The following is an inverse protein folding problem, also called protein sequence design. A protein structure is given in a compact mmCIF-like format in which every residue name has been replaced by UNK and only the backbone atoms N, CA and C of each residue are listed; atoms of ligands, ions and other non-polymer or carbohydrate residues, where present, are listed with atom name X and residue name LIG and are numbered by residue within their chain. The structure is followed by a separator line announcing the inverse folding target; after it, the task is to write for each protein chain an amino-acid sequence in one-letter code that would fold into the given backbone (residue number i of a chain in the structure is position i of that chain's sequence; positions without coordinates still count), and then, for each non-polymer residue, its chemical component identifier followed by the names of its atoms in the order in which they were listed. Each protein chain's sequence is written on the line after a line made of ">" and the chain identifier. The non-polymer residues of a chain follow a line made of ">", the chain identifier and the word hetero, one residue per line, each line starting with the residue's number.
data_IF_118636889906
#
_entry.id   IF_118636889906
#
_cell.length_a   1.000
_cell.length_b   1.000
_cell.length_c   1.000
_cell.angle_alpha   90.00
_cell.angle_beta   90.00
_cell.angle_gamma   90.00
#
_symmetry.space_group_name_H-M   'P 1'
#
loop_
_entity.id
_entity.type
_entity.pdbx_description
1 polymer ?
#
# COMPACT_ATOMS: atom_id res chain seq x y z
N UNK A 1 13.01 7.92 -15.29
CA UNK A 1 12.66 6.87 -14.57
C UNK A 1 10.65 6.87 -14.40
N UNK A 2 9.81 6.15 -15.29
CA UNK A 2 8.77 6.30 -14.85
C UNK A 2 8.19 6.27 -13.53
N UNK A 3 7.07 7.57 -13.21
CA UNK A 3 6.73 7.74 -11.67
C UNK A 3 5.71 6.29 -11.56
N UNK A 4 5.67 5.59 -10.13
CA UNK A 4 4.39 4.81 -9.82
C UNK A 4 2.92 5.36 -10.18
N UNK A 5 2.49 4.90 -10.59
CA UNK A 5 0.72 5.88 -10.60
C UNK A 5 -0.33 4.66 -9.31
N UNK A 6 -0.19 5.76 -8.59
CA UNK A 6 -0.89 5.11 -7.64
C UNK A 6 -2.12 4.78 -7.25
N UNK A 7 -3.05 4.36 -6.73
CA UNK A 7 -4.52 4.29 -7.00
C UNK A 7 -4.88 5.01 -5.12
N UNK A 8 -5.60 5.53 -5.01
CA UNK A 8 -6.29 6.38 -3.69
C UNK A 8 -5.63 5.49 -2.48
N UNK A 9 -5.87 4.20 -2.61
CA UNK A 9 -5.49 3.13 -1.43
C UNK A 9 -4.30 2.94 -1.10
N UNK A 10 -3.84 2.54 -2.07
CA UNK A 10 -2.10 2.73 -2.43
C UNK A 10 -1.61 3.85 -1.75
N UNK A 11 -2.06 5.05 -2.19
CA UNK A 11 -1.38 6.39 -1.87
C UNK A 11 -1.45 6.11 0.05
N UNK A 12 -2.84 6.13 0.13
CA UNK A 12 -3.08 6.03 1.94
C UNK A 12 -1.99 4.84 2.80
N UNK A 13 -2.07 3.58 1.83
CA UNK A 13 -1.10 2.89 2.69
C UNK A 13 0.39 3.11 2.65
N UNK A 14 0.96 3.64 1.44
CA UNK A 14 2.20 4.35 1.23
C UNK A 14 2.70 5.34 2.13
N UNK A 15 1.61 6.29 2.03
CA UNK A 15 1.38 7.69 3.06
C UNK A 15 1.82 7.49 4.42
N UNK A 16 1.11 6.27 4.65
CA UNK A 16 0.84 5.84 6.37
C UNK A 16 2.39 5.25 6.76
N UNK A 17 2.66 3.79 5.91
CA UNK A 17 3.89 3.74 6.17
C UNK A 17 5.16 4.89 6.56
N UNK A 18 5.66 5.54 5.51
CA UNK A 18 6.79 6.82 5.21
C UNK A 18 5.85 7.27 6.75
N UNK A 19 4.95 8.16 7.14
CA UNK A 19 4.82 8.86 8.28
C UNK A 19 4.76 7.98 9.48
N UNK A 20 4.76 6.47 9.33
CA UNK A 20 5.26 5.93 10.56
C UNK A 20 6.75 5.94 11.02
N UNK A 21 7.27 5.05 9.72
CA UNK A 21 8.40 5.08 9.86
C UNK A 21 9.27 6.35 10.61
N UNK A 22 8.75 7.47 9.92
CA UNK A 22 9.65 8.50 10.86
C UNK A 22 8.76 8.85 12.27
N UNK A 23 7.81 8.89 12.70
CA UNK A 23 6.95 9.16 13.68
C UNK A 23 6.94 8.30 15.08
N UNK A 24 6.97 7.05 14.27
CA UNK A 24 6.75 5.60 15.51
C UNK A 24 7.88 4.94 15.41
N UNK A 25 9.33 5.40 15.16
CA UNK A 25 10.28 4.01 14.53
C UNK A 25 10.63 2.95 15.72
N UNK A 26 10.74 3.16 17.04
CA UNK A 26 10.35 1.39 17.64
C UNK A 26 9.26 0.81 17.29
N UNK A 27 8.13 0.71 16.67
CA UNK A 27 6.88 -0.18 16.09
C UNK A 27 7.19 -0.26 15.04
N UNK A 28 8.08 0.48 14.16
CA UNK A 28 7.54 0.09 12.48
C UNK A 28 9.17 -1.13 12.49
N UNK A 29 8.76 -1.57 11.22
CA UNK A 29 7.48 -2.05 10.25
C UNK A 29 6.65 -2.37 11.15
N UNK A 30 5.49 -2.08 10.84
CA UNK A 30 3.93 -2.03 11.09
C UNK A 30 3.49 -3.73 10.78
N UNK A 31 2.69 -3.91 12.08
CA UNK A 31 1.91 -5.20 11.50
C UNK A 31 0.54 -4.87 10.85
N UNK A 32 -0.24 -5.77 10.36
CA UNK A 32 -1.58 -5.37 9.71
C UNK A 32 -2.25 -4.61 10.52
N UNK A 33 -2.94 -4.90 11.97
CA UNK A 33 -3.46 -3.90 12.24
C UNK A 33 -3.11 -3.09 12.82
N UNK A 34 -1.80 -2.50 13.06
CA UNK A 34 -0.91 -0.93 12.82
C UNK A 34 -1.50 -0.13 11.79
N UNK A 35 -1.14 -0.93 10.60
CA UNK A 35 -1.24 0.00 9.23
C UNK A 35 -3.13 0.11 9.19
N UNK A 36 -3.52 -0.99 9.55
CA UNK A 36 -4.94 -0.45 9.43
C UNK A 36 -5.17 0.18 10.64
N UNK A 37 -5.36 0.95 11.33
CA UNK A 37 -5.14 1.95 12.89
C UNK A 37 -4.57 3.23 11.84
N UNK A 38 -3.39 3.21 10.91
CA UNK A 38 -2.59 4.38 10.69
C UNK A 38 -3.52 4.91 9.29
N UNK A 39 -4.04 3.59 8.57
CA UNK A 39 -4.72 4.07 7.14
C UNK A 39 -5.83 4.70 7.45
N UNK A 40 -6.61 4.56 8.42
CA UNK A 40 -8.10 4.89 9.05
C UNK A 40 -7.81 5.82 9.85
N UNK A 41 -7.72 6.44 10.33
CA UNK A 41 -7.18 7.72 11.36
C UNK A 41 -8.11 8.74 10.61
N UNK A 42 -8.98 9.41 11.98
CA UNK A 42 -9.56 10.44 11.97
C UNK A 42 -9.08 11.91 11.94
N UNK A 43 -7.71 11.52 12.19
CA UNK A 43 -6.58 12.94 11.92
C UNK A 43 -5.38 12.48 11.20
N UNK A 44 -5.23 13.71 10.50
CA UNK A 44 -4.41 13.69 9.76
C UNK A 44 -4.15 12.73 8.28
N UNK A 45 -5.64 12.33 8.22
CA UNK A 45 -6.22 11.75 6.66
C UNK A 45 -6.89 12.89 6.13
N UNK A 46 -7.40 13.06 4.49
CA UNK A 46 -8.00 13.78 3.81
C UNK A 46 -8.01 12.88 2.59
N UNK A 47 -9.02 12.01 2.01
CA UNK A 47 -10.58 11.84 2.67
C UNK A 47 -10.08 10.77 4.38
N UNK A 48 -10.91 11.16 5.39
CA UNK A 48 -11.05 9.81 6.21
C UNK A 48 -11.60 8.51 5.58
N UNK A 49 -11.13 7.60 5.87
CA UNK A 49 -11.72 6.34 5.09
C UNK A 49 -11.67 4.95 6.24
N UNK A 50 -11.94 3.92 6.06
CA UNK A 50 -12.87 3.00 6.66
C UNK A 50 -11.65 1.55 6.30
N UNK A 51 -10.88 1.18 6.20
CA UNK A 51 -10.78 0.02 5.49
C UNK A 51 -10.33 -1.31 6.04
N UNK A 52 -11.18 -2.30 5.55
CA UNK A 52 -10.88 -3.67 6.70
C UNK A 52 -9.34 -4.19 6.63
N UNK A 53 -9.55 -5.23 7.12
CA UNK A 53 -7.97 -5.90 7.00
C UNK A 53 -7.96 -6.57 5.49
N UNK A 54 -8.73 -7.10 4.77
CA UNK A 54 -8.79 -7.85 3.57
C UNK A 54 -8.65 -6.95 2.27
N UNK A 55 -9.25 -5.32 2.36
CA UNK A 55 -8.86 -4.57 1.62
C UNK A 55 -6.97 -4.20 1.64
N UNK A 56 -6.74 -4.26 3.10
CA UNK A 56 -5.29 -3.58 3.19
C UNK A 56 -4.30 -4.75 2.61
N UNK A 57 -5.02 -6.12 3.24
CA UNK A 57 -4.20 -7.53 2.37
C UNK A 57 -3.91 -7.91 0.83
N UNK A 58 -5.23 -6.84 0.35
CA UNK A 58 -5.21 -6.57 -0.98
C UNK A 58 -4.07 -6.02 -1.45
N UNK A 59 -4.54 -5.03 -1.12
CA UNK A 59 -3.83 -3.48 -1.34
C UNK A 59 -2.22 -3.88 -1.06
N UNK A 60 -1.46 -4.27 -0.50
CA UNK A 60 0.22 -4.41 0.06
C UNK A 60 0.57 -5.78 -0.80
N UNK A 61 -0.49 -6.25 -0.91
CA UNK A 61 -0.03 -7.31 -2.10
C UNK A 61 0.49 -6.92 -3.28
N UNK A 62 -0.21 -6.14 -3.65
CA UNK A 62 -0.39 -4.89 -4.80
C UNK A 62 0.93 -4.13 -5.23
N UNK A 63 0.85 -3.71 -4.07
CA UNK A 63 2.17 -2.79 -3.74
C UNK A 63 3.50 -3.59 -3.35
N UNK A 64 3.39 -4.58 -3.08
CA UNK A 64 4.71 -5.48 -3.03
C UNK A 64 5.07 -6.28 -4.39
N UNK A 65 4.01 -6.80 -5.01
CA UNK A 65 4.39 -6.92 -6.76
C UNK A 65 5.32 -6.18 -7.10
N UNK A 66 4.83 -4.48 -7.04
CA UNK A 66 5.78 -3.38 -7.70
C UNK A 66 6.64 -3.12 -6.85
N UNK A 67 7.01 -4.01 -6.06
CA UNK A 67 8.57 -3.64 -5.23
C UNK A 67 8.58 -2.71 -3.88
N UNK A 68 7.03 -1.40 -4.12
CA UNK A 68 6.65 -0.59 -3.33
C UNK A 68 6.83 -0.53 -1.83
N UNK A 69 6.11 -2.49 -1.30
CA UNK A 69 6.11 -2.35 0.48
C UNK A 69 6.75 -3.79 0.25
N UNK A 70 8.13 -4.24 1.50
CA UNK A 70 8.49 -5.21 1.90
C UNK A 70 7.11 -5.70 2.86
N UNK A 71 7.04 -7.31 2.96
CA UNK A 71 6.53 -7.99 4.21
C UNK A 71 7.95 -8.23 4.45
N UNK A 72 7.75 -8.12 5.54
CA UNK A 72 8.82 -9.01 6.91
C UNK A 72 8.40 -9.74 7.94
N UNK A 73 8.93 -11.09 8.09
CA UNK A 73 9.08 -11.94 9.04
C UNK A 73 9.89 -11.57 10.27
N UNK A 74 9.23 -11.45 11.30
CA UNK A 74 9.89 -11.31 12.70
C UNK A 74 10.91 -12.32 12.72
N UNK A 75 12.14 -12.07 13.03
CA UNK A 75 13.55 -13.01 13.07
C UNK A 75 13.31 -13.76 14.48
N UNK A 76 12.22 -13.82 14.76
CA UNK A 76 12.62 -14.81 16.57
C UNK A 76 11.29 -14.52 16.86
N UNK A 77 10.84 -16.52 16.67
CA UNK A 77 9.40 -16.74 17.47
C UNK A 77 8.09 -15.90 17.29
N UNK A 78 8.23 -14.85 16.57
CA UNK A 78 6.96 -14.05 16.39
C UNK A 78 6.13 -14.45 14.92
N UNK A 79 5.52 -14.89 14.87
CA UNK A 79 4.32 -15.50 13.25
C UNK A 79 3.78 -14.10 12.56
N UNK A 80 4.41 -12.66 13.46
CA UNK A 80 3.16 -11.60 12.68
C UNK A 80 4.25 -10.95 11.61
N UNK A 81 3.62 -11.22 10.14
CA UNK A 81 3.89 -10.71 9.01
C UNK A 81 4.26 -8.77 9.56
N UNK A 82 5.36 -8.10 9.07
CA UNK A 82 5.17 -6.62 9.30
C UNK A 82 5.31 -5.93 7.52
N UNK A 83 4.86 -4.66 7.65
CA UNK A 83 4.92 -4.49 6.45
C UNK A 83 6.19 -3.02 6.37
N UNK A 84 7.03 -2.71 5.41
CA UNK A 84 7.73 -1.96 5.65
C UNK A 84 7.72 -1.14 3.75
N UNK A 85 7.50 0.39 3.87
CA UNK A 85 7.59 0.87 2.59
C UNK A 85 9.12 0.68 2.03
N UNK A 86 9.16 0.54 0.96
CA UNK A 86 10.24 0.74 -0.21
C UNK A 86 10.25 1.74 -1.33
N UNK A 87 9.55 2.86 -0.96
CA UNK A 87 9.48 3.58 -2.33
C UNK A 87 10.29 4.42 -2.49
N UNK A 88 10.99 4.66 -1.04
CA UNK A 88 12.45 5.47 -0.99
C UNK A 88 13.72 4.78 -1.14
N UNK A 89 13.61 3.55 -1.64
CA UNK A 89 14.44 2.70 -2.50
C UNK A 89 14.82 2.96 -3.64
N UNK A 90 13.81 3.56 -4.38
CA UNK A 90 13.35 3.09 -5.75
C UNK A 90 13.42 4.76 -5.87
N UNK A 91 13.08 5.72 -5.22
CA UNK A 91 12.61 7.11 -5.18
C UNK A 91 13.37 8.08 -4.05
N UNK A 92 14.80 7.98 -4.10
CA UNK A 92 15.74 8.30 -2.91
C UNK A 92 15.89 10.21 -2.59
N UNK A 93 14.52 10.45 -1.51
CA UNK A 93 14.35 11.82 -1.19
C UNK A 93 14.89 12.35 0.19
N UNK A 94 15.18 13.35 0.00
CA UNK A 94 15.99 14.13 1.37
C UNK A 94 14.66 14.57 1.96
N UNK A 95 14.95 14.33 3.51
CA UNK A 95 14.16 14.80 4.12
C UNK A 95 12.82 15.73 4.62
N UNK A 96 13.04 16.12 3.88
CA UNK A 96 12.04 17.71 3.66
C UNK A 96 11.49 17.24 2.51
N UNK A 97 11.83 17.16 1.41
CA UNK A 97 10.94 16.87 0.14
C UNK A 97 9.83 15.17 0.55
N UNK A 98 10.60 14.46 1.32
CA UNK A 98 9.91 13.40 2.08
C UNK A 98 8.70 13.28 2.90
N UNK A 99 8.92 14.60 3.96
CA UNK A 99 8.22 14.86 4.59
C UNK A 99 6.65 15.34 3.69
N UNK A 100 7.15 16.22 2.71
CA UNK A 100 6.07 16.92 1.88
C UNK A 100 5.24 16.21 1.17
N UNK A 101 6.08 15.28 0.26
CA UNK A 101 5.32 13.80 -0.36
C UNK A 101 4.27 13.24 0.08
N UNK A 102 4.84 12.95 1.74
CA UNK A 102 4.07 12.50 2.99
C UNK A 102 2.17 12.80 3.00
N UNK A 103 2.90 14.20 3.00
CA UNK A 103 1.54 14.28 3.88
C UNK A 103 0.87 14.40 2.71
N UNK A 104 1.01 15.07 1.15
CA UNK A 104 0.27 15.23 0.10
C UNK A 104 -0.37 13.78 -0.26
N UNK A 105 0.42 12.51 -0.04
CA UNK A 105 -0.29 11.48 -0.16
C UNK A 105 -1.11 11.52 0.92
N UNK A 106 -1.16 11.85 1.73
CA UNK A 106 -2.24 11.34 3.33
C UNK A 106 -3.16 12.47 3.17
N UNK A 107 -3.34 14.10 2.17
CA UNK A 107 -4.59 14.94 2.55
C UNK A 107 -4.48 15.13 1.39
N UNK A 108 -4.04 15.00 0.19
CA UNK A 108 -4.60 15.82 -1.49
C UNK A 108 -3.89 17.14 -1.21
N UNK A 109 -4.69 18.31 -2.24
CA UNK A 109 -4.24 19.30 -2.32
C UNK A 109 -4.15 20.26 -1.00
N UNK A 110 -2.51 20.55 -1.04
CA UNK A 110 -2.48 21.66 0.43
C UNK A 110 -1.59 22.92 -0.31
N UNK A 111 -1.83 23.76 0.72
CA UNK A 111 -0.93 25.03 0.61
C UNK A 111 0.18 25.26 1.67
N UNK A 112 1.00 25.84 0.76
CA UNK A 112 2.25 25.86 1.79
C UNK A 112 2.61 25.99 3.29
N UNK A 113 1.06 27.21 3.74
CA UNK A 113 1.19 27.46 4.77
C UNK A 113 0.67 26.01 5.86
N UNK A 114 -0.64 25.27 5.19
CA UNK A 114 -1.01 24.26 5.49
C UNK A 114 0.52 23.26 5.60
N UNK A 115 0.71 22.52 4.98
CA UNK A 115 2.19 21.82 4.80
C UNK A 115 3.17 22.31 5.98
N UNK A 116 3.91 23.31 6.16
CA UNK A 116 4.65 23.68 7.24
C UNK A 116 3.92 23.39 8.45
N UNK A 117 2.85 23.79 8.59
CA UNK A 117 2.68 22.99 9.79
C UNK A 117 2.37 21.34 9.99
N UNK A 118 1.43 20.72 9.19
CA UNK A 118 1.71 19.69 8.91
C UNK A 118 2.52 18.53 9.09
N UNK A 119 3.86 19.05 8.46
CA UNK A 119 5.22 18.31 8.50
C UNK A 119 5.89 18.11 9.53
N UNK A 120 5.42 19.42 10.44
CA UNK A 120 6.45 19.43 11.47
C UNK A 120 7.24 18.38 12.67
N UNK A 121 6.16 16.88 12.62
CA UNK A 121 6.71 15.70 13.15
C UNK A 121 7.59 15.19 12.30
N UNK A 122 7.23 15.43 11.20
CA UNK A 122 8.12 14.33 9.81
C UNK A 122 9.00 15.20 9.35
N UNK A 123 9.58 16.80 9.35
CA UNK A 123 10.39 17.54 9.18
C UNK A 123 10.21 19.01 9.73
N UNK A 124 10.73 19.46 10.37
CA UNK A 124 10.83 20.66 11.17
C UNK A 124 11.23 21.79 9.69
N UNK A 125 10.25 22.55 9.10
CA UNK A 125 10.51 23.47 8.36
C UNK A 125 10.94 25.64 9.38
N UNK A 126 11.98 25.70 8.42
CA UNK A 126 11.97 27.03 9.30
C UNK A 126 10.47 27.80 9.39
N UNK A 127 9.82 28.52 7.82
CA UNK A 127 9.15 28.60 7.48
C UNK A 127 8.23 28.79 6.31
N UNK A 128 7.43 29.14 5.87
CA UNK A 128 6.41 29.33 4.88
C UNK A 128 7.41 28.95 3.55
N UNK A 129 8.24 30.16 3.42
CA UNK A 129 9.00 30.34 1.97
C UNK A 129 10.05 28.98 1.77
N UNK A 130 10.79 28.69 3.15
CA UNK A 130 11.68 27.19 2.68
C UNK A 130 10.19 26.06 1.93
N UNK A 131 9.39 25.76 2.59
CA UNK A 131 8.58 24.80 1.96
C UNK A 131 8.00 25.20 0.40
N UNK A 132 7.88 26.22 0.24
CA UNK A 132 7.76 26.69 -1.09
C UNK A 132 8.72 26.77 -2.01
N UNK A 133 10.19 26.51 -1.46
CA UNK A 133 11.28 26.85 -2.26
C UNK A 133 11.34 24.99 -2.31
N UNK A 134 11.27 24.34 -1.65
CA UNK A 134 11.19 22.60 -1.58
C UNK A 134 10.36 22.04 -2.52
N UNK A 135 9.00 22.70 -2.64
CA UNK A 135 8.29 22.30 -3.53
C UNK A 135 8.24 22.55 -4.81
N UNK A 136 8.82 23.95 -5.26
CA UNK A 136 9.22 24.25 -6.12
C UNK A 136 10.75 23.38 -6.92
N UNK A 137 11.87 22.65 -6.12
CA UNK A 137 12.61 22.68 -6.54
C UNK A 137 12.08 20.92 -6.94
N UNK A 138 11.16 20.71 -6.15
CA UNK A 138 10.52 19.31 -6.31
C UNK A 138 9.87 18.93 -7.64
N UNK A 139 9.37 20.69 -7.90
CA UNK A 139 8.69 20.59 -9.18
C UNK A 139 9.19 20.80 -10.63
N UNK A 140 10.70 21.29 -10.51
CA UNK A 140 11.64 21.55 -11.41
C UNK A 140 12.91 20.10 -11.37
N UNK A 141 12.62 19.52 -10.64
CA UNK A 141 13.55 17.90 -10.76
C UNK A 141 13.50 17.41 -12.35
N UNK A 142 14.17 16.48 -12.63
CA UNK A 142 14.07 15.90 -13.67
C UNK A 142 12.67 15.19 -14.31
N UNK A 143 12.76 14.37 -12.55
CA UNK A 143 11.70 13.72 -12.17
C UNK A 143 10.58 14.95 -11.53
N UNK A 144 9.61 15.38 -12.08
CA UNK A 144 8.58 16.43 -11.12
C UNK A 144 8.23 15.26 -10.11
N UNK A 145 7.58 15.70 -8.96
CA UNK A 145 6.88 14.79 -7.87
C UNK A 145 5.85 15.07 -7.35
N UNK A 146 5.86 16.73 -7.58
CA UNK A 146 4.54 17.61 -7.20
C UNK A 146 4.30 18.70 -8.36
N UNK A 147 3.26 19.17 -8.13
CA UNK A 147 2.82 20.84 -9.10
C UNK A 147 2.06 21.96 -8.42
N UNK A 148 2.24 22.73 -8.82
CA UNK A 148 1.28 23.73 -8.13
C UNK A 148 -0.08 23.46 -9.17
N UNK A 149 -1.18 23.96 -7.93
CA UNK A 149 -2.62 24.10 -8.74
C UNK A 149 -2.68 25.82 -9.30
N UNK A 150 -3.51 25.75 -10.46
CA UNK A 150 -3.82 26.59 -10.46
C UNK A 150 -4.63 28.06 -9.04
N UNK A 151 -4.83 29.01 -9.39
CA UNK A 151 -5.69 29.46 -8.02
C UNK A 151 -7.18 30.00 -8.01
N UNK A 152 -7.82 29.14 -7.16
CA UNK A 152 -9.28 28.89 -7.49
C UNK A 152 -9.63 30.85 -6.71
N UNK A 153 -10.81 31.13 -7.45
CA UNK A 153 -11.17 32.61 -7.14
C UNK A 153 -11.60 32.42 -5.45
N UNK A 154 -10.89 33.20 -4.91
CA UNK A 154 -10.99 33.58 -3.33
C UNK A 154 -10.16 32.57 -2.45
N UNK A 155 -9.29 32.09 -2.87
CA UNK A 155 -8.43 31.72 -2.03
C UNK A 155 -7.15 32.51 -2.41
N UNK A 156 -6.08 32.86 -1.28
CA UNK A 156 -5.53 33.66 -1.44
C UNK A 156 -3.76 33.07 -1.66
N UNK A 157 -3.71 31.65 -1.20
CA UNK A 157 -2.79 30.91 -1.67
C UNK A 157 -2.80 29.60 -2.82
N UNK A 158 -1.92 29.61 -3.56
CA UNK A 158 -1.67 28.36 -4.53
C UNK A 158 -1.65 26.72 -3.62
N UNK A 159 -2.54 25.94 -4.12
CA UNK A 159 -2.51 24.42 -3.53
C UNK A 159 -1.25 23.68 -4.52
N UNK A 160 -0.56 22.67 -3.82
CA UNK A 160 0.06 22.13 -4.23
C UNK A 160 -0.52 20.29 -4.37
N UNK A 161 -0.16 19.41 -5.05
CA UNK A 161 -0.08 17.89 -5.05
C UNK A 161 0.70 17.50 -5.28
N UNK A 162 0.63 15.95 -5.49
CA UNK A 162 1.68 15.47 -5.28
C UNK A 162 1.26 14.32 -6.96
N UNK A 163 2.38 13.89 -7.99
CA UNK A 163 2.32 12.81 -9.00
C UNK A 163 1.86 11.83 -9.39
N UNK A 164 2.18 10.58 -8.07
CA UNK A 164 2.39 9.33 -8.28
C UNK A 164 0.71 8.95 -8.10
N UNK A 165 -0.08 8.96 -8.87
CA UNK A 165 -1.17 9.17 -8.78
C UNK A 165 -2.20 10.06 -8.83
N UNK A 166 -3.99 9.50 -9.41
CA UNK A 166 -5.19 10.78 -9.06
C UNK A 166 -5.30 11.71 -7.85
N UNK A 167 -5.30 12.61 -7.44
CA UNK A 167 -5.59 13.29 -6.61
C UNK A 167 -6.92 14.06 -6.85
N UNK A 168 -7.72 13.85 -6.00
CA UNK A 168 -9.38 14.33 -6.02
C UNK A 168 -9.13 15.98 -5.61
N UNK A 169 -9.37 16.95 -6.88
CA UNK A 169 -9.00 18.19 -6.28
C UNK A 169 -10.45 18.97 -5.97
N UNK A 170 -10.22 20.15 -5.00
CA UNK A 170 -11.21 20.60 -4.34
C UNK A 170 -12.34 21.34 -5.26
N UNK A 171 -11.77 21.59 -6.73
CA UNK A 171 -12.96 22.04 -7.16
C UNK A 171 -14.12 20.68 -7.96
N UNK A 172 -13.28 19.78 -7.86
CA UNK A 172 -14.24 18.29 -7.97
C UNK A 172 -15.04 17.72 -6.97
N UNK A 173 -15.20 18.39 -5.62
CA UNK A 173 -15.76 18.02 -4.37
C UNK A 173 -16.91 18.39 -4.70
N UNK A 174 -18.12 17.61 -5.48
CA UNK A 174 -19.62 18.09 -5.03
C UNK A 174 -20.20 18.73 -4.34
N UNK A 175 -20.33 20.33 -4.17
CA UNK A 175 -20.95 21.28 -3.16
C UNK A 175 -21.16 20.75 -2.01
N UNK A 176 -20.70 20.28 -0.89
CA UNK A 176 -21.03 19.75 0.31
C UNK A 176 -22.28 20.28 1.29
N UNK A 177 -23.36 19.87 1.52
CA UNK A 177 -24.26 20.25 2.34
C UNK A 177 -24.22 19.43 3.55
N UNK A 178 -24.40 20.12 4.90
CA UNK A 178 -24.23 19.64 5.97
C UNK A 178 -24.56 18.54 6.40
N UNK A 179 -23.80 17.48 6.83
CA UNK A 179 -24.40 16.14 7.44
C UNK A 179 -25.54 15.17 6.76
N UNK A 180 -25.37 14.40 5.64
CA UNK A 180 -25.61 13.20 5.95
C UNK A 180 -24.92 11.89 5.92
N UNK A 181 -25.32 11.69 7.06
CA UNK A 181 -25.14 9.75 7.09
C UNK A 181 -25.17 9.04 5.62
N UNK A 182 -24.45 8.81 5.22
CA UNK A 182 -24.95 7.38 3.59
C UNK A 182 -24.09 6.50 3.71
N UNK A 183 -24.56 5.32 4.38
CA UNK A 183 -24.13 3.55 3.60
C UNK A 183 -23.02 3.68 2.45
N UNK A 184 -22.01 2.85 3.26
CA UNK A 184 -21.58 1.73 1.99
C UNK A 184 -19.94 2.71 1.60
N UNK A 185 -18.99 1.76 1.46
CA UNK A 185 -18.07 2.41 0.67
C UNK A 185 -18.07 2.13 -1.05
N UNK A 186 -17.53 2.95 -1.78
CA UNK A 186 -17.78 2.86 -2.92
C UNK A 186 -17.01 1.62 -3.89
N UNK A 187 -17.66 0.65 -4.68
CA UNK A 187 -17.48 0.07 -5.36
C UNK A 187 -16.28 0.22 -6.41
N UNK A 188 -15.28 0.10 -6.21
CA UNK A 188 -14.52 0.09 -7.29
C UNK A 188 -14.91 -0.82 -8.26
N UNK A 189 -14.86 -0.24 -9.27
CA UNK A 189 -14.62 -1.56 -10.80
C UNK A 189 -13.24 -2.48 -10.67
N UNK A 190 -13.32 -3.49 -10.34
CA UNK A 190 -12.61 -4.56 -10.59
C UNK A 190 -12.59 -4.57 -11.82
N UNK A 191 -11.02 -4.76 -12.43
CA UNK A 191 -11.03 -5.27 -13.72
C UNK A 191 -11.11 -6.86 -13.86
N UNK A 192 -11.10 -7.99 -14.28
CA UNK A 192 -11.40 -9.34 -14.47
C UNK A 192 -9.98 -10.03 -14.53
N UNK A 193 -8.81 -9.10 -14.48
CA UNK A 193 -7.49 -9.62 -13.94
C UNK A 193 -7.42 -9.85 -12.17
N UNK A 194 -8.25 -8.87 -11.44
CA UNK A 194 -8.25 -9.07 -10.34
C UNK A 194 -8.45 -9.75 -9.18
N UNK A 195 -9.73 -10.94 -9.82
CA UNK A 195 -10.37 -12.23 -9.54
C UNK A 195 -9.79 -12.63 -9.35
N UNK A 196 -8.86 -13.40 -10.44
CA UNK A 196 -8.51 -14.49 -10.38
C UNK A 196 -7.50 -14.81 -8.65
N UNK A 197 -6.99 -13.87 -7.87
CA UNK A 197 -6.36 -14.48 -7.01
C UNK A 197 -7.31 -14.30 -5.59
N UNK A 198 -8.41 -14.51 -5.65
CA UNK A 198 -9.43 -14.73 -4.71
C UNK A 198 -9.51 -16.04 -4.56
N UNK A 199 -9.35 -16.72 -5.11
CA UNK A 199 -9.99 -18.15 -5.21
C UNK A 199 -8.94 -18.69 -4.82
N UNK A 200 -7.73 -18.50 -4.20
CA UNK A 200 -6.48 -19.36 -4.00
C UNK A 200 -6.08 -19.86 -2.44
N UNK A 201 -6.78 -18.81 -1.73
CA UNK A 201 -5.88 -18.61 -0.36
C UNK A 201 -7.77 -19.10 0.73
N UNK A 202 -8.79 -19.11 0.43
CA UNK A 202 -10.08 -19.39 1.00
C UNK A 202 -10.64 -20.63 1.82
N UNK A 203 -9.93 -21.18 1.93
CA UNK A 203 -10.26 -22.85 2.87
C UNK A 203 -10.09 -23.05 4.02
N UNK A 204 -10.26 -23.15 4.86
CA UNK A 204 -10.25 -23.80 6.25
C UNK A 204 -11.36 -23.20 7.09
N UNK A 205 -12.30 -23.62 6.93
CA UNK A 205 -13.06 -25.05 7.85
C UNK A 205 -12.57 -25.25 9.25
N UNK A 206 -13.39 -25.71 9.93
CA UNK A 206 -13.14 -25.81 11.44
C UNK A 206 -12.93 -26.85 11.55
N UNK A 207 -11.45 -26.68 12.78
CA UNK A 207 -11.26 -28.06 13.74
C UNK A 207 -10.72 -29.41 13.17
N UNK A 208 -9.55 -29.95 12.85
CA UNK A 208 -9.24 -30.98 13.39
C UNK A 208 -7.87 -31.05 13.26
N UNK A 209 -6.61 -31.86 13.95
CA UNK A 209 -5.87 -31.86 14.57
C UNK A 209 -4.58 -32.01 13.47
N UNK A 210 -3.80 -31.13 13.46
CA UNK A 210 -2.21 -30.72 12.42
C UNK A 210 -1.44 -31.87 12.39
N UNK A 211 -0.75 -32.42 11.15
CA UNK A 211 -0.10 -33.42 10.93
C UNK A 211 1.31 -32.30 11.15
N UNK A 212 2.19 -33.08 11.42
CA UNK A 212 3.37 -32.98 12.25
C UNK A 212 4.46 -33.48 10.59
N UNK A 213 4.85 -32.23 10.32
CA UNK A 213 5.98 -32.69 8.94
C UNK A 213 5.51 -31.76 7.95
N UNK A 214 6.06 -30.58 7.71
CA UNK A 214 6.05 -29.98 5.99
C UNK A 214 7.49 -30.51 5.97
N UNK A 215 7.45 -31.24 4.84
CA UNK A 215 8.79 -31.57 3.55
C UNK A 215 9.76 -29.81 3.51
N UNK A 216 11.42 -29.76 3.50
CA UNK A 216 12.00 -28.95 3.56
C UNK A 216 12.38 -28.63 2.14
N UNK A 217 11.96 -29.05 1.22
CA UNK A 217 12.09 -29.36 -0.05
C UNK A 217 11.02 -28.15 -0.85
N UNK A 218 10.16 -27.65 0.30
CA UNK A 218 9.53 -26.67 -0.90
C UNK A 218 9.78 -25.18 -1.07
N UNK A 219 11.03 -25.10 0.10
CA UNK A 219 11.49 -23.65 0.10
C UNK A 219 12.60 -23.51 -1.35
N UNK A 220 12.78 -24.06 -2.63
CA UNK A 220 13.64 -23.82 -3.31
C UNK A 220 13.25 -23.94 -4.65
N UNK A 221 11.07 -23.82 -4.74
CA UNK A 221 10.87 -24.16 -6.29
C UNK A 221 11.14 -22.32 -6.92
N UNK A 222 11.48 -22.19 -7.90
CA UNK A 222 11.90 -20.96 -8.94
C UNK A 222 10.30 -20.19 -9.00
N UNK A 223 10.75 -18.63 -8.77
CA UNK A 223 9.40 -18.23 -9.08
C UNK A 223 8.91 -18.23 -10.30
N UNK A 224 7.58 -18.58 -10.57
CA UNK A 224 6.53 -19.11 -10.81
C UNK A 224 5.33 -18.82 -11.08
N UNK A 225 4.44 -19.01 -11.84
CA UNK A 225 2.78 -19.20 -11.78
C UNK A 225 2.91 -20.91 -10.92
N UNK A 226 2.75 -21.34 -10.33
CA UNK A 226 1.70 -22.75 -9.56
C UNK A 226 0.44 -22.65 -9.95
N UNK A 227 0.00 -23.40 -11.28
CA UNK A 227 -1.29 -23.84 -11.58
C UNK A 227 -1.68 -25.06 -10.87
N UNK A 228 -2.57 -25.15 -10.82
CA UNK A 228 -2.85 -26.52 -9.15
C UNK A 228 -4.25 -27.01 -10.04
N UNK A 229 -4.62 -27.80 -10.69
CA UNK A 229 -5.49 -28.67 -11.25
C UNK A 229 -6.45 -29.37 -10.66
N UNK A 230 -8.05 -28.77 -10.03
CA UNK A 230 -8.52 -29.78 -9.16
C UNK A 230 -9.78 -30.67 -10.01
N UNK A 231 -10.20 -31.74 -9.29
CA UNK A 231 -10.97 -32.67 -10.01
C UNK A 231 -12.71 -31.75 -9.03
N UNK A 232 -13.95 -32.54 -9.92
CA UNK A 232 -15.15 -31.64 -9.58
C UNK A 232 -15.76 -32.16 -7.60
N UNK A 233 -14.37 -32.58 -6.98
CA UNK A 233 -14.55 -32.84 -5.71
C UNK A 233 -13.99 -31.49 -4.91
N UNK A 234 -12.75 -31.09 -5.61
CA UNK A 234 -11.88 -30.29 -5.02
C UNK A 234 -10.69 -30.80 -4.72
N UNK A 235 -10.43 -32.34 -4.79
CA UNK A 235 -8.93 -32.69 -4.97
C UNK A 235 -8.03 -32.35 -5.56
N UNK A 236 -7.07 -31.95 -5.15
CA UNK A 236 -5.47 -31.74 -6.25
C UNK A 236 -5.16 -32.49 -7.41
N UNK A 237 -5.31 -32.79 -8.40
CA UNK A 237 -4.95 -33.97 -9.23
C UNK A 237 -3.80 -33.33 -10.14
N UNK A 238 -3.54 -32.43 -10.47
CA UNK A 238 -2.32 -32.18 -11.04
C UNK A 238 -1.53 -30.45 -10.85
N UNK A 239 -0.25 -30.67 -10.78
CA UNK A 239 0.20 -29.22 -10.45
C UNK A 239 1.53 -29.03 -11.02
N UNK A 240 1.36 -27.79 -11.52
CA UNK A 240 2.28 -27.13 -12.77
C UNK A 240 2.91 -25.91 -12.78
N UNK A 241 4.12 -25.57 -12.83
CA UNK A 241 4.57 -24.30 -12.30
C UNK A 241 4.96 -23.63 -13.95
N UNK A 242 4.60 -22.72 -14.53
CA UNK A 242 4.87 -22.20 -15.64
C UNK A 242 6.45 -21.32 -15.64
N UNK A 243 7.36 -22.24 -16.46
CA UNK A 243 8.68 -21.42 -16.96
C UNK A 243 9.69 -22.83 -16.17
N UNK A 244 9.28 -23.83 -16.00
CA UNK A 244 10.20 -25.11 -15.86
C UNK A 244 9.59 -26.31 -16.31
N UNK A 245 10.58 -26.77 -17.64
CA UNK A 245 10.42 -27.66 -18.65
C UNK A 245 10.07 -29.26 -17.90
N UNK A 246 10.04 -29.50 -16.52
CA UNK A 246 9.65 -30.77 -15.86
C UNK A 246 8.52 -30.86 -15.38
N UNK A 247 7.94 -31.98 -15.78
CA UNK A 247 6.61 -32.54 -15.18
C UNK A 247 7.31 -33.37 -14.19
N UNK A 248 6.59 -32.53 -13.04
CA UNK A 248 6.95 -33.71 -11.92
C UNK A 248 6.05 -34.68 -11.72
N UNK A 249 6.28 -35.60 -11.37
CA UNK A 249 4.98 -37.05 -11.40
C UNK A 249 4.57 -37.12 -10.15
N UNK A 250 3.23 -37.71 -9.95
CA UNK A 250 1.90 -37.77 -9.23
C UNK A 250 2.80 -38.34 -7.65
N UNK A 251 3.66 -38.94 -7.90
CA UNK A 251 3.74 -40.21 -6.83
C UNK A 251 4.38 -39.08 -5.51
N UNK A 252 4.99 -38.19 -5.64
CA UNK A 252 5.40 -37.51 -4.30
C UNK A 252 4.79 -36.86 -2.99
N UNK A 253 3.30 -36.93 -3.22
CA UNK A 253 2.50 -36.53 -2.92
C UNK A 253 1.43 -37.50 -1.54
N UNK A 254 2.32 -38.87 -1.84
CA UNK A 254 1.41 -40.08 -0.71
C UNK A 254 2.25 -40.50 -0.02
N UNK A 255 2.96 -40.33 0.70
CA UNK A 255 4.00 -41.07 1.79
C UNK A 255 3.25 -41.07 3.41
N UNK A 256 2.02 -41.24 3.25
CA UNK A 256 1.39 -41.58 4.63
C UNK A 256 2.14 -42.06 5.48
N UNK A 257 3.06 -42.01 6.40
CA UNK A 257 3.48 -43.01 7.48
C UNK A 257 2.60 -43.77 8.27
N UNK A 258 2.81 -45.01 8.10
CA UNK A 258 2.25 -46.22 9.03
C UNK A 258 3.60 -45.82 9.82
#
# INVERSE_FOLDING_TARGET
>A
MDLPVLDPSEQRVLGSLMEKEITVPASYPLTLNSLRLACNQSTSRDPVVDYSENDLVEVTLRLQSRALVRLVRADSGARAVKYKQRLLETLPLPDDQRALLTVLLLRGAQAPGELKTRCERLHAFPDRAAVEATLRAMASASTPLVRELERLPGQQDHRWIHLLGPVELPENRPGAPRSARRDGPPRWRHDEASDTAYLACGADAEASEAPTGVDERLLDLPHGILTVTLDGEGRITGLTVEGAAASLPPEALNSTGA
#
